data_IF_672664885442
#
_entry.id   IF_672664885442
#
_cell.length_a   1.000
_cell.length_b   1.000
_cell.length_c   1.000
_cell.angle_alpha   90.00
_cell.angle_beta   90.00
_cell.angle_gamma   90.00
#
_symmetry.space_group_name_H-M   'P 1'
#
loop_
_entity.id
_entity.type
_entity.pdbx_description
1 polymer ?
#
# COMPACT_ATOMS: atom_id res chain seq x y z
N UNK A 1 1.92 -27.41 8.42
CA UNK A 1 0.81 -25.46 8.37
C UNK A 1 1.76 -25.23 7.10
N UNK A 2 0.30 -24.79 5.72
CA UNK A 2 0.92 -24.32 4.56
C UNK A 2 1.04 -23.04 4.42
N UNK A 3 1.02 -22.16 6.04
CA UNK A 3 1.66 -20.86 5.88
C UNK A 3 1.53 -20.22 7.21
N UNK A 4 3.12 -20.35 7.39
CA UNK A 4 3.62 -20.21 9.13
C UNK A 4 3.79 -18.90 9.77
N UNK A 5 3.63 -17.90 8.56
CA UNK A 5 3.75 -16.44 8.92
C UNK A 5 2.36 -15.81 9.41
N UNK A 6 1.32 -16.30 8.92
CA UNK A 6 -0.23 -16.28 9.42
C UNK A 6 -0.34 -16.39 11.15
N UNK A 7 0.68 -17.50 11.38
CA UNK A 7 0.31 -16.90 13.42
C UNK A 7 1.75 -16.74 13.83
N UNK A 8 2.56 -17.00 13.34
CA UNK A 8 4.33 -16.37 14.05
C UNK A 8 4.30 -14.86 13.51
N UNK A 9 3.63 -14.32 12.91
CA UNK A 9 4.45 -12.81 12.69
C UNK A 9 3.64 -12.30 13.49
N UNK A 10 2.94 -12.42 14.32
CA UNK A 10 2.10 -11.34 15.25
C UNK A 10 3.54 -11.55 16.87
N UNK A 11 4.12 -12.73 17.11
CA UNK A 11 4.92 -12.42 18.11
C UNK A 11 6.12 -11.64 17.94
N UNK A 12 6.28 -11.16 16.79
CA UNK A 12 7.36 -10.08 16.48
C UNK A 12 6.99 -8.40 16.95
N UNK A 13 5.73 -8.19 17.26
CA UNK A 13 5.19 -6.95 17.35
C UNK A 13 4.86 -6.82 18.95
N UNK A 14 5.38 -5.67 19.54
CA UNK A 14 4.24 -5.15 21.03
C UNK A 14 2.98 -5.90 20.72
N UNK A 15 1.69 -5.72 21.52
CA UNK A 15 0.78 -6.05 21.41
C UNK A 15 0.18 -4.72 20.65
N UNK A 16 -0.17 -4.79 19.85
CA UNK A 16 -0.85 -3.31 18.97
C UNK A 16 -2.49 -2.87 20.00
N UNK A 17 -2.21 -1.66 20.07
CA UNK A 17 -3.39 -0.76 20.12
C UNK A 17 -4.27 -1.02 19.65
N UNK A 18 -4.38 -1.15 17.82
CA UNK A 18 -5.16 -1.35 17.21
C UNK A 18 -6.16 -2.26 16.86
N UNK A 19 -7.02 -2.44 17.61
CA UNK A 19 -7.87 -3.79 17.23
C UNK A 19 -8.86 -3.59 16.43
N UNK A 20 -9.01 -4.61 15.46
CA UNK A 20 -10.16 -4.55 14.44
C UNK A 20 -11.49 -4.43 15.18
N UNK A 21 -12.11 -3.08 14.44
CA UNK A 21 -13.36 -3.59 15.16
C UNK A 21 -14.35 -4.67 14.94
N UNK A 22 -15.55 -4.77 15.12
CA UNK A 22 -16.37 -6.14 15.61
C UNK A 22 -17.18 -6.10 13.98
N UNK A 23 -17.83 -4.84 13.34
CA UNK A 23 -18.01 -4.88 12.00
C UNK A 23 -16.80 -4.82 11.12
N UNK A 24 -15.87 -4.63 11.09
CA UNK A 24 -15.00 -4.92 9.85
C UNK A 24 -14.17 -6.54 9.85
N UNK A 25 -14.63 -7.33 11.29
CA UNK A 25 -14.52 -8.50 11.19
C UNK A 25 -15.41 -9.22 10.36
N UNK A 26 -16.66 -8.59 10.45
CA UNK A 26 -18.05 -9.23 10.05
C UNK A 26 -18.01 -9.15 8.46
N UNK A 27 -17.47 -7.88 8.06
CA UNK A 27 -17.61 -7.39 6.86
C UNK A 27 -16.38 -8.42 5.79
N UNK A 28 -15.51 -8.77 6.46
CA UNK A 28 -14.25 -9.47 6.42
C UNK A 28 -14.98 -10.89 6.24
N UNK A 29 -15.37 -11.57 6.90
CA UNK A 29 -15.72 -13.22 7.01
C UNK A 29 -17.53 -12.83 5.85
N UNK A 30 -17.99 -12.14 5.33
CA UNK A 30 -18.75 -11.89 4.39
C UNK A 30 -18.13 -11.92 3.30
N UNK A 31 -16.47 -11.61 2.82
CA UNK A 31 -16.60 -11.16 1.70
C UNK A 31 -15.65 -12.66 1.24
N UNK A 32 -14.86 -12.82 2.91
CA UNK A 32 -14.44 -14.77 2.42
C UNK A 32 -15.53 -15.77 1.99
N UNK A 33 -16.84 -15.51 2.53
CA UNK A 33 -17.85 -16.54 1.73
C UNK A 33 -18.06 -15.72 0.55
N UNK A 34 -18.41 -14.82 -0.29
CA UNK A 34 -18.16 -14.54 -1.20
C UNK A 34 -16.98 -14.69 -2.38
N UNK A 35 -15.78 -15.03 -1.82
CA UNK A 35 -14.75 -15.69 -2.01
C UNK A 35 -14.76 -17.29 -2.42
N UNK A 36 -15.59 -17.85 -1.79
CA UNK A 36 -15.62 -18.97 -2.00
C UNK A 36 -17.29 -19.67 -2.66
N UNK A 37 -18.14 -18.34 -2.65
CA UNK A 37 -19.38 -18.96 -3.83
C UNK A 37 -18.90 -18.07 -5.02
N UNK A 38 -18.60 -17.16 -5.56
CA UNK A 38 -17.97 -16.95 -6.72
C UNK A 38 -16.32 -16.87 -7.02
N UNK A 39 -15.20 -17.69 -6.60
CA UNK A 39 -14.26 -17.13 -6.70
C UNK A 39 -13.68 -18.18 -7.88
N UNK A 40 -12.41 -18.08 -8.13
CA UNK A 40 -11.99 -19.05 -9.06
C UNK A 40 -12.29 -20.65 -9.22
N UNK A 41 -12.62 -21.41 -10.36
CA UNK A 41 -13.27 -23.09 -9.89
C UNK A 41 -14.67 -23.20 -9.75
N UNK A 42 -15.08 -22.51 -9.15
CA UNK A 42 -16.10 -22.48 -8.90
C UNK A 42 -17.75 -22.81 -10.33
N UNK A 43 -18.32 -22.95 -10.03
CA UNK A 43 -19.57 -22.91 -11.24
C UNK A 43 -20.02 -21.45 -11.88
N UNK A 44 -20.34 -20.45 -10.75
CA UNK A 44 -20.33 -19.13 -10.98
C UNK A 44 -19.14 -18.68 -11.90
N UNK A 45 -18.15 -18.85 -10.87
CA UNK A 45 -17.15 -18.57 -11.89
C UNK A 45 -16.99 -18.45 -13.10
N UNK A 46 -17.00 -19.78 -13.84
CA UNK A 46 -17.01 -20.11 -14.97
C UNK A 46 -18.47 -19.82 -15.90
N UNK A 47 -19.17 -19.90 -15.67
CA UNK A 47 -20.61 -19.06 -16.07
C UNK A 47 -20.22 -17.25 -16.26
N UNK A 48 -19.44 -16.80 -15.42
CA UNK A 48 -18.94 -14.98 -15.82
C UNK A 48 -17.93 -15.42 -16.62
N UNK A 49 -17.02 -15.73 -16.73
CA UNK A 49 -15.91 -16.00 -17.43
C UNK A 49 -16.89 -16.04 -18.94
N UNK A 50 -17.43 -17.39 -18.86
CA UNK A 50 -17.94 -17.93 -20.42
C UNK A 50 -19.03 -16.54 -20.78
N UNK A 51 -19.85 -15.73 -20.07
CA UNK A 51 -20.27 -14.40 -20.79
C UNK A 51 -19.09 -13.41 -21.02
N UNK A 52 -17.88 -13.07 -20.40
CA UNK A 52 -17.31 -12.23 -20.51
C UNK A 52 -16.66 -12.92 -22.18
N UNK A 53 -16.52 -13.67 -22.27
CA UNK A 53 -16.17 -14.25 -23.55
C UNK A 53 -16.66 -14.34 -24.88
N UNK A 54 -17.78 -14.62 -24.55
CA UNK A 54 -18.75 -14.41 -25.84
C UNK A 54 -19.71 -13.35 -25.68
N UNK A 55 -19.36 -12.04 -25.08
CA UNK A 55 -19.91 -10.95 -25.56
C UNK A 55 -21.72 -11.01 -25.25
N UNK A 56 -22.41 -11.92 -24.94
CA UNK A 56 -23.77 -12.02 -24.34
C UNK A 56 -24.36 -11.41 -23.09
N UNK A 57 -24.61 -9.98 -23.66
CA UNK A 57 -25.03 -9.27 -22.35
C UNK A 57 -25.62 -9.46 -21.32
N UNK A 58 -25.98 -9.11 -19.85
CA UNK A 58 -26.32 -9.52 -18.98
C UNK A 58 -27.52 -10.01 -18.90
N UNK A 59 -27.84 -11.45 -19.11
CA UNK A 59 -29.14 -11.81 -18.93
C UNK A 59 -29.66 -12.33 -17.47
N UNK A 60 -30.35 -12.01 -16.98
CA UNK A 60 -30.50 -11.75 -15.28
C UNK A 60 -29.96 -12.77 -14.33
N UNK A 61 -28.63 -12.36 -13.61
CA UNK A 61 -28.13 -13.29 -13.24
C UNK A 61 -28.72 -13.76 -11.86
N UNK A 62 -29.16 -15.19 -11.81
CA UNK A 62 -29.61 -15.56 -10.80
C UNK A 62 -28.17 -16.12 -9.23
N UNK A 63 -27.47 -15.96 -10.08
CA UNK A 63 -25.96 -16.05 -9.27
C UNK A 63 -25.31 -14.83 -8.78
N UNK A 64 -25.69 -13.97 -8.90
CA UNK A 64 -25.66 -12.36 -8.57
C UNK A 64 -23.78 -12.26 -7.95
N UNK A 65 -22.60 -12.68 -8.85
CA UNK A 65 -21.34 -12.64 -8.77
C UNK A 65 -21.17 -11.40 -9.44
N UNK A 66 -20.32 -10.57 -9.31
CA UNK A 66 -19.30 -8.91 -9.44
C UNK A 66 -17.90 -9.51 -9.48
N UNK A 67 -17.20 -9.10 -10.18
CA UNK A 67 -15.93 -9.33 -9.78
C UNK A 67 -14.84 -7.83 -10.08
N UNK A 68 -14.20 -7.82 -9.01
CA UNK A 68 -12.75 -6.65 -9.58
C UNK A 68 -11.41 -7.32 -9.88
N UNK A 69 -10.96 -7.13 -10.84
CA UNK A 69 -9.30 -7.65 -11.05
C UNK A 69 -8.69 -6.15 -10.93
N UNK A 70 -7.79 -6.85 -10.07
CA UNK A 70 -6.76 -5.75 -9.74
C UNK A 70 -5.15 -5.97 -10.73
N UNK A 71 -5.02 -5.12 -12.04
CA UNK A 71 -3.71 -5.59 -12.91
C UNK A 71 -2.33 -5.06 -12.32
N UNK A 72 -2.03 -5.72 -11.61
CA UNK A 72 -0.51 -5.84 -11.27
C UNK A 72 0.39 -4.94 -12.11
N UNK A 73 1.24 -3.99 -11.80
CA UNK A 73 1.71 -3.19 -12.40
C UNK A 73 2.39 -1.83 -11.52
N UNK A 74 3.64 -1.94 -11.65
CA UNK A 74 5.05 -1.19 -11.18
C UNK A 74 5.61 -2.37 -9.68
N UNK A 75 6.43 -1.70 -8.43
CA UNK A 75 6.83 -2.45 -7.63
C UNK A 75 6.31 -2.93 -6.54
N UNK A 76 6.87 -3.94 -5.94
CA UNK A 76 6.42 -4.68 -4.53
C UNK A 76 5.07 -3.41 -3.70
N UNK A 77 6.25 -2.07 -3.03
CA UNK A 77 5.28 -1.62 -2.58
C UNK A 77 4.07 -0.52 -3.30
N UNK A 78 4.37 -0.32 -4.23
CA UNK A 78 2.93 0.08 -5.06
C UNK A 78 1.67 -1.15 -5.41
N UNK A 79 2.34 -2.37 -5.66
CA UNK A 79 1.45 -3.61 -5.45
C UNK A 79 0.65 -4.15 -4.35
N UNK A 80 1.39 -4.04 -3.30
CA UNK A 80 0.87 -4.05 -1.78
C UNK A 80 -0.31 -2.93 -1.58
N UNK A 81 -0.16 -1.75 -1.82
CA UNK A 81 -0.89 -0.89 -1.56
C UNK A 81 -2.04 -0.94 -2.38
N UNK A 82 -2.02 -0.86 -3.85
CA UNK A 82 -2.77 -0.84 -4.89
C UNK A 82 -4.00 -2.09 -4.55
N UNK A 83 -3.11 -3.77 -4.18
CA UNK A 83 -4.56 -4.93 -3.66
C UNK A 83 -5.01 -4.37 -2.87
N UNK A 84 -4.24 -3.97 -1.58
CA UNK A 84 -5.35 -2.96 -0.48
C UNK A 84 -6.16 -2.47 -0.46
N UNK A 85 -5.72 -1.70 -1.58
CA UNK A 85 -7.04 -0.52 -2.28
C UNK A 85 -8.17 -0.87 -2.88
N UNK A 86 -7.62 -1.78 -3.84
CA UNK A 86 -8.53 -2.99 -4.61
C UNK A 86 -9.01 -3.49 -3.39
N UNK A 87 -8.75 -4.08 -2.97
CA UNK A 87 -9.56 -4.95 -1.94
C UNK A 87 -11.07 -4.11 -1.09
N UNK A 88 -10.20 -3.05 -0.48
CA UNK A 88 -11.28 -1.65 0.22
C UNK A 88 -12.30 -2.01 -0.59
N UNK A 89 -12.31 -1.62 -2.04
CA UNK A 89 -13.10 -1.48 -3.09
C UNK A 89 -14.09 -2.12 -2.94
N UNK A 90 -13.47 -3.60 -3.14
CA UNK A 90 -13.77 -4.65 -3.43
C UNK A 90 -14.91 -5.34 -2.62
N UNK A 91 -14.63 -5.35 -1.41
CA UNK A 91 -15.43 -5.27 0.22
C UNK A 91 -16.92 -4.08 0.15
N UNK A 92 -16.44 -2.80 -0.24
CA UNK A 92 -17.42 -2.02 -0.25
C UNK A 92 -18.40 -2.24 -1.52
N UNK A 93 -18.45 -2.87 -2.31
CA UNK A 93 -18.98 -3.24 -3.94
C UNK A 93 -19.26 -4.35 -3.82
N UNK A 94 -18.94 -5.02 -2.77
CA UNK A 94 -19.40 -6.59 -2.69
C UNK A 94 -18.84 -6.93 -4.10
N UNK A 95 -17.56 -7.20 -4.69
CA UNK A 95 -17.46 -8.00 -5.43
C UNK A 95 -16.03 -9.00 -5.15
N UNK A 96 -15.86 -9.86 -6.35
CA UNK A 96 -14.70 -10.59 -6.03
C UNK A 96 -13.93 -9.75 -6.42
N UNK A 97 -12.63 -10.06 -5.57
CA UNK A 97 -11.10 -9.65 -5.96
C UNK A 97 -10.36 -10.73 -6.30
N UNK A 98 -9.80 -10.79 -7.91
CA UNK A 98 -8.91 -11.04 -8.59
C UNK A 98 -7.81 -10.35 -8.64
N UNK A 99 -6.43 -11.02 -8.15
CA UNK A 99 -5.15 -10.23 -8.65
C UNK A 99 -4.48 -11.08 -9.77
N UNK A 100 -4.09 -10.29 -10.85
CA UNK A 100 -3.40 -10.35 -11.82
C UNK A 100 -1.85 -10.33 -11.52
N UNK A 101 -1.38 -11.83 -10.90
CA UNK A 101 -0.24 -11.91 -9.53
C UNK A 101 0.80 -12.39 -10.46
N UNK A 102 0.99 -12.02 -11.78
CA UNK A 102 2.24 -12.19 -12.53
C UNK A 102 2.63 -13.45 -12.25
N UNK A 103 3.68 -13.54 -12.42
CA UNK A 103 4.70 -14.69 -11.81
C UNK A 103 4.73 -14.94 -10.57
N UNK A 104 5.15 -14.03 -9.68
CA UNK A 104 5.75 -13.77 -8.34
C UNK A 104 4.44 -13.38 -7.19
N UNK A 105 3.31 -13.22 -7.55
CA UNK A 105 2.71 -13.23 -6.16
C UNK A 105 2.39 -14.15 -5.40
N UNK A 106 1.89 -14.91 -5.66
CA UNK A 106 1.92 -16.40 -5.46
C UNK A 106 2.95 -17.21 -5.18
N UNK A 107 3.88 -16.58 -5.51
CA UNK A 107 5.40 -17.29 -4.70
C UNK A 107 5.84 -16.71 -3.57
N UNK A 108 5.47 -14.75 -3.43
CA UNK A 108 5.73 -14.57 -2.23
C UNK A 108 4.99 -14.35 -1.07
N UNK A 109 2.72 -14.80 -1.40
CA UNK A 109 2.40 -14.37 -0.66
C UNK A 109 1.50 -15.81 -0.33
N UNK A 110 1.01 -16.40 0.79
CA UNK A 110 -0.11 -17.36 0.74
C UNK A 110 -1.28 -17.14 0.49
N UNK A 111 -2.24 -17.60 0.26
CA UNK A 111 -4.08 -17.63 0.14
C UNK A 111 -4.36 -16.91 1.39
N UNK A 112 -5.02 -15.48 1.00
CA UNK A 112 -5.68 -14.90 2.67
C UNK A 112 -6.96 -15.46 2.52
N UNK A 113 -7.52 -15.98 1.52
CA UNK A 113 -9.31 -16.43 1.62
C UNK A 113 -9.32 -17.90 1.78
N UNK A 114 -9.84 -18.14 3.18
CA UNK A 114 -9.66 -19.91 3.20
C UNK A 114 -10.46 -20.64 1.92
N UNK A 115 -10.36 -21.61 1.82
CA UNK A 115 -10.42 -22.69 0.83
C UNK A 115 -11.02 -22.15 -0.59
N UNK A 116 -10.27 -21.05 -1.50
CA UNK A 116 -10.60 -20.35 -2.66
C UNK A 116 -9.11 -19.19 -2.66
N UNK A 117 -8.94 -18.93 -4.29
CA UNK A 117 -7.69 -18.38 -4.55
C UNK A 117 -7.93 -17.01 -5.01
N UNK A 118 -7.37 -16.07 -4.82
CA UNK A 118 -7.17 -14.40 -4.60
C UNK A 118 -6.90 -14.62 -6.28
N UNK A 119 -5.55 -15.30 -6.61
CA UNK A 119 -4.79 -15.43 -8.20
C UNK A 119 -6.04 -15.43 -9.44
N UNK A 120 -5.78 -14.46 -10.30
CA UNK A 120 -6.88 -14.66 -11.39
C UNK A 120 -5.96 -15.76 -12.13
N UNK A 121 -6.52 -16.85 -12.59
CA UNK A 121 -6.46 -17.90 -13.62
C UNK A 121 -6.06 -17.39 -14.63
N UNK A 122 -4.87 -18.04 -15.45
CA UNK A 122 -3.57 -17.72 -16.46
C UNK A 122 -4.60 -18.44 -17.89
N UNK A 123 -5.23 -17.20 -18.67
CA UNK A 123 -5.85 -17.54 -19.46
C UNK A 123 -4.83 -18.19 -20.44
N UNK A 124 -5.81 -19.46 -21.26
CA UNK A 124 -4.96 -20.43 -22.01
C UNK A 124 -4.35 -19.64 -23.25
N UNK A 125 -3.75 -20.32 -24.13
CA UNK A 125 -3.05 -19.04 -25.23
C UNK A 125 -4.03 -18.21 -26.41
N UNK A 126 -4.74 -19.43 -26.47
CA UNK A 126 -5.80 -19.57 -27.76
C UNK A 126 -6.68 -18.62 -27.07
N UNK A 127 -6.73 -17.88 -25.62
CA UNK A 127 -8.38 -16.99 -25.27
C UNK A 127 -8.53 -16.04 -25.70
N UNK A 128 -9.45 -15.49 -26.68
CA UNK A 128 -9.74 -14.14 -27.23
C UNK A 128 -10.31 -13.12 -25.88
N UNK A 129 -10.28 -13.86 -24.55
CA UNK A 129 -10.74 -13.14 -22.97
C UNK A 129 -10.49 -11.74 -23.32
N UNK A 130 -11.27 -11.07 -22.70
CA UNK A 130 -10.51 -9.66 -22.40
C UNK A 130 -9.54 -9.96 -21.02
N UNK A 131 -9.66 -11.08 -20.20
CA UNK A 131 -8.88 -11.15 -18.86
C UNK A 131 -7.31 -11.34 -19.61
N UNK A 132 -7.49 -11.90 -20.91
CA UNK A 132 -5.91 -12.41 -21.80
C UNK A 132 -5.18 -11.23 -21.53
N UNK A 133 -6.05 -9.88 -22.19
CA UNK A 133 -5.27 -8.53 -22.03
C UNK A 133 -4.88 -7.51 -21.50
N UNK A 134 -4.80 -7.81 -20.00
CA UNK A 134 -4.85 -7.41 -19.11
C UNK A 134 -3.70 -5.90 -18.86
N UNK A 135 -2.60 -6.58 -19.31
CA UNK A 135 -1.47 -5.62 -19.79
C UNK A 135 -1.72 -4.35 -21.00
N UNK A 136 -2.81 -4.99 -21.62
CA UNK A 136 -2.66 -4.08 -22.86
C UNK A 136 -3.62 -2.64 -22.64
N UNK A 137 -4.43 -2.95 -21.31
CA UNK A 137 -5.30 -1.62 -21.06
C UNK A 137 -4.41 -0.34 -20.61
N UNK A 138 -4.68 0.76 -21.59
CA UNK A 138 -3.73 1.70 -21.38
C UNK A 138 -4.61 3.25 -20.89
N UNK A 139 -4.56 4.34 -20.56
CA UNK A 139 -5.09 5.52 -20.77
C UNK A 139 -5.19 6.18 -22.18
N UNK A 140 -6.44 5.55 -22.50
CA UNK A 140 -7.13 5.88 -23.71
C UNK A 140 -7.76 4.70 -24.82
N UNK A 141 -7.74 3.63 -23.41
CA UNK A 141 -8.44 2.39 -23.94
C UNK A 141 -9.85 3.23 -23.90
N UNK A 142 -10.78 2.37 -25.25
CA UNK A 142 -12.21 2.80 -25.37
C UNK A 142 -13.15 2.08 -23.95
N UNK A 143 -12.51 0.89 -23.46
CA UNK A 143 -13.15 0.73 -22.29
C UNK A 143 -12.89 1.04 -21.12
N UNK A 144 -11.77 2.86 -21.13
CA UNK A 144 -11.64 2.84 -19.92
C UNK A 144 -12.95 3.73 -19.41
N UNK A 145 -12.83 4.19 -17.87
CA UNK A 145 -14.09 4.95 -17.54
C UNK A 145 -14.16 6.70 -18.15
N UNK A 146 -13.09 6.76 -17.96
CA UNK A 146 -12.38 8.11 -18.42
C UNK A 146 -13.21 8.84 -20.33
N UNK A 147 -12.68 7.59 -20.75
CA UNK A 147 -12.66 7.84 -22.21
C UNK A 147 -14.15 7.44 -22.71
N UNK A 148 -15.18 6.74 -21.60
CA UNK A 148 -16.94 6.64 -22.39
C UNK A 148 -17.10 7.89 -21.64
N UNK A 149 -16.95 8.68 -20.79
CA UNK A 149 -17.06 9.40 -20.58
C UNK A 149 -17.48 10.37 -21.44
N UNK A 150 -15.85 10.97 -21.80
CA UNK A 150 -15.18 12.01 -23.39
C UNK A 150 -16.08 11.45 -24.50
N UNK A 151 -16.36 10.32 -24.78
CA UNK A 151 -17.19 9.53 -26.08
C UNK A 151 -18.41 9.25 -26.17
N UNK A 152 -19.14 9.76 -25.11
CA UNK A 152 -20.49 9.86 -24.97
C UNK A 152 -21.17 8.51 -24.59
N UNK A 153 -20.10 7.40 -24.64
CA UNK A 153 -20.53 5.99 -24.12
C UNK A 153 -21.07 6.21 -22.69
N UNK A 154 -21.50 7.23 -21.58
CA UNK A 154 -22.00 7.78 -20.62
C UNK A 154 -22.51 9.36 -20.69
N UNK A 155 -23.98 9.41 -20.36
CA UNK A 155 -25.00 10.80 -20.18
C UNK A 155 -25.19 11.27 -18.93
N UNK A 156 -24.68 12.62 -19.44
CA UNK A 156 -25.02 12.97 -17.78
C UNK A 156 -26.22 14.11 -18.10
N UNK A 157 -27.31 14.05 -17.17
CA UNK A 157 -28.96 14.61 -17.09
C UNK A 157 -28.45 16.10 -16.56
N UNK A 158 -28.81 17.12 -16.69
CA UNK A 158 -28.92 18.19 -16.84
C UNK A 158 -29.31 18.54 -14.90
N UNK A 159 -29.76 17.69 -13.75
CA UNK A 159 -29.90 17.42 -12.48
C UNK A 159 -28.29 16.41 -12.27
N UNK A 160 -27.45 15.96 -13.21
CA UNK A 160 -26.26 15.90 -12.90
C UNK A 160 -26.39 14.06 -12.33
N UNK A 161 -27.73 13.51 -12.68
CA UNK A 161 -27.61 12.10 -12.63
C UNK A 161 -26.71 11.70 -13.96
N UNK A 162 -26.20 10.32 -14.05
CA UNK A 162 -25.29 9.51 -14.79
C UNK A 162 -26.18 8.67 -15.16
N UNK A 163 -26.36 8.13 -16.49
CA UNK A 163 -26.61 6.73 -17.11
C UNK A 163 -26.05 5.92 -18.22
N UNK A 164 -25.89 4.98 -18.75
CA UNK A 164 -24.85 4.37 -19.78
C UNK A 164 -25.85 4.74 -20.64
N UNK A 165 -25.43 5.58 -22.04
CA UNK A 165 -26.30 5.64 -23.33
C UNK A 165 -26.47 4.75 -23.97
N UNK A 166 -26.24 3.06 -23.58
CA UNK A 166 -26.84 2.04 -24.45
C UNK A 166 -27.53 1.23 -23.08
N UNK A 167 -28.72 0.33 -23.71
CA UNK A 167 -29.53 0.25 -23.17
C UNK A 167 -28.77 -0.93 -21.82
N UNK A 168 -27.96 -1.44 -21.91
CA UNK A 168 -27.59 -2.29 -21.07
C UNK A 168 -25.90 -1.71 -20.56
N UNK A 169 -25.45 -2.27 -19.40
CA UNK A 169 -24.22 -1.35 -18.90
C UNK A 169 -23.26 -2.95 -19.84
N UNK A 170 -22.30 -1.82 -20.00
CA UNK A 170 -21.04 -3.15 -19.98
C UNK A 170 -20.67 -3.96 -19.53
N UNK A 171 -20.15 -4.99 -20.38
CA UNK A 171 -19.97 -6.41 -19.15
C UNK A 171 -18.70 -6.15 -18.70
N UNK A 172 -17.77 -5.56 -18.88
CA UNK A 172 -16.38 -5.00 -18.16
C UNK A 172 -16.18 -3.66 -18.46
N UNK A 173 -15.50 -2.78 -17.73
CA UNK A 173 -15.13 -1.26 -17.50
C UNK A 173 -13.35 -1.67 -16.70
N UNK A 174 -12.88 -0.75 -18.02
CA UNK A 174 -11.42 -0.31 -17.48
C UNK A 174 -11.24 0.92 -16.10
N UNK A 175 -10.67 0.66 -14.77
CA UNK A 175 -10.66 1.70 -14.04
C UNK A 175 -9.04 2.61 -14.44
N UNK A 176 -8.44 3.16 -15.11
CA UNK A 176 -7.27 3.75 -15.26
C UNK A 176 -6.87 5.01 -13.83
N UNK A 177 -6.63 4.26 -12.92
CA UNK A 177 -5.54 4.79 -11.22
C UNK A 177 -4.81 5.15 -10.74
N UNK A 178 -3.84 5.30 -12.23
CA UNK A 178 -2.41 5.04 -12.27
C UNK A 178 -2.21 6.99 -11.74
N UNK A 179 -0.65 7.15 -11.19
CA UNK A 179 -0.82 8.53 -10.52
C UNK A 179 -0.88 9.59 -11.84
N UNK A 180 -0.88 9.05 -12.68
CA UNK A 180 -1.28 10.18 -14.22
C UNK A 180 -2.64 9.89 -14.63
N UNK A 181 -3.44 9.79 -14.17
CA UNK A 181 -4.71 9.48 -14.68
C UNK A 181 -5.16 10.79 -15.09
N UNK A 182 -6.59 11.03 -15.82
CA UNK A 182 -6.58 12.16 -16.39
C UNK A 182 -8.09 13.05 -15.68
N UNK A 183 -8.93 14.12 -16.06
CA UNK A 183 -9.88 14.32 -15.52
C UNK A 183 -11.01 13.38 -15.46
N UNK A 184 -11.69 12.79 -16.50
CA UNK A 184 -12.67 12.33 -15.98
C UNK A 184 -12.96 10.59 -15.21
N UNK A 185 -11.49 9.97 -15.45
CA UNK A 185 -10.81 9.37 -14.62
C UNK A 185 -11.10 9.44 -12.87
N UNK A 186 -10.50 10.83 -12.72
CA UNK A 186 -11.11 11.32 -11.26
C UNK A 186 -12.50 10.98 -11.02
N UNK A 187 -13.52 11.20 -12.15
CA UNK A 187 -14.80 10.83 -11.51
C UNK A 187 -15.14 9.63 -10.66
N UNK A 188 -14.32 8.54 -10.88
CA UNK A 188 -14.25 7.56 -10.03
C UNK A 188 -14.49 7.93 -8.33
N UNK A 189 -14.38 9.24 -8.14
CA UNK A 189 -14.38 9.41 -6.54
C UNK A 189 -15.81 9.66 -6.33
N UNK A 190 -16.99 9.80 -7.47
CA UNK A 190 -17.93 10.86 -7.34
C UNK A 190 -19.24 9.53 -7.01
N UNK A 191 -19.93 9.60 -6.41
CA UNK A 191 -20.73 9.29 -5.90
C UNK A 191 -22.20 8.36 -7.44
N UNK A 192 -22.29 9.42 -8.11
CA UNK A 192 -23.12 9.53 -9.33
C UNK A 192 -22.56 8.51 -10.30
N UNK A 193 -21.30 8.36 -10.24
CA UNK A 193 -20.58 7.58 -11.07
C UNK A 193 -20.23 6.00 -10.59
N UNK A 194 -20.02 6.12 -8.93
CA UNK A 194 -19.97 5.07 -8.25
C UNK A 194 -21.32 3.85 -8.65
N UNK A 195 -22.48 4.75 -8.60
CA UNK A 195 -24.00 4.10 -8.81
C UNK A 195 -23.77 3.37 -10.43
N UNK A 196 -23.11 4.08 -11.04
CA UNK A 196 -22.97 3.22 -12.42
C UNK A 196 -22.13 1.93 -12.61
N UNK A 197 -21.11 2.34 -11.77
CA UNK A 197 -19.58 1.17 -11.66
C UNK A 197 -20.51 -0.11 -10.34
N UNK A 198 -21.28 0.03 -9.77
CA UNK A 198 -22.23 -0.99 -9.63
C UNK A 198 -23.07 -1.67 -10.61
N UNK A 199 -23.40 -1.22 -11.18
CA UNK A 199 -24.17 -2.29 -12.69
C UNK A 199 -23.30 -2.83 -13.67
N UNK A 200 -21.70 -2.47 -13.69
CA UNK A 200 -21.04 -3.66 -14.25
C UNK A 200 -20.65 -4.63 -13.69
N UNK A 201 -20.47 -6.31 -13.95
CA UNK A 201 -20.21 -7.31 -13.78
C UNK A 201 -18.56 -7.21 -13.87
N UNK A 202 -17.89 -6.82 -13.94
CA UNK A 202 -16.28 -6.96 -14.26
C UNK A 202 -15.35 -5.48 -14.02
N UNK A 203 -15.04 -5.06 -12.65
CA UNK A 203 -13.84 -4.21 -13.30
C UNK A 203 -12.75 -4.38 -13.47
N UNK A 204 -11.91 -3.99 -14.36
CA UNK A 204 -10.65 -4.23 -14.37
C UNK A 204 -10.11 -2.85 -13.79
N UNK A 205 -9.21 -3.25 -12.40
CA UNK A 205 -8.79 -1.62 -11.99
C UNK A 205 -6.97 -1.75 -11.95
N UNK A 206 -6.19 -0.64 -12.93
CA UNK A 206 -5.22 -0.22 -12.70
C UNK A 206 -4.39 0.73 -11.52
N UNK A 207 -4.50 0.25 -10.62
CA UNK A 207 -3.38 1.85 -9.85
C UNK A 207 -1.90 1.10 -9.47
N UNK A 208 -1.16 2.08 -9.25
CA UNK A 208 0.25 2.32 -8.28
C UNK A 208 0.04 3.05 -7.00
N UNK A 209 -1.18 3.43 -6.84
CA UNK A 209 -1.40 4.14 -5.85
C UNK A 209 -2.73 3.83 -4.35
N UNK A 210 -2.13 4.12 -2.94
CA UNK A 210 -2.86 3.80 -2.23
C UNK A 210 -3.95 4.58 -2.01
N UNK A 211 -5.55 4.09 -3.19
CA UNK A 211 -6.49 4.87 -3.12
C UNK A 211 -7.62 5.52 -1.84
N UNK A 212 -7.09 4.50 -0.97
CA UNK A 212 -7.67 4.55 0.27
C UNK A 212 -8.89 5.61 1.15
N UNK A 213 -7.31 6.90 1.12
CA UNK A 213 -8.28 7.78 1.77
C UNK A 213 -8.92 9.13 0.40
N UNK A 214 -8.77 8.77 -0.82
CA UNK A 214 -9.76 9.21 -1.88
C UNK A 214 -11.43 8.26 -1.73
N UNK A 215 -11.08 7.28 -0.95
CA UNK A 215 -12.73 6.54 -0.73
C UNK A 215 -13.35 6.69 0.30
N UNK A 216 -12.60 7.22 1.36
CA UNK A 216 -13.12 7.85 2.62
C UNK A 216 -13.52 9.75 2.41
N UNK A 217 -13.43 10.17 1.34
CA UNK A 217 -13.95 11.66 0.41
C UNK A 217 -14.83 10.94 -0.34
N UNK A 218 -15.45 9.88 -0.71
CA UNK A 218 -16.73 9.45 -0.92
C UNK A 218 -17.48 9.19 -0.71
N UNK A 219 -18.48 10.09 -0.47
CA UNK A 219 -19.91 10.02 0.20
C UNK A 219 -20.93 8.29 0.09
N UNK A 220 -20.60 7.98 -1.12
CA UNK A 220 -21.39 6.82 -1.03
C UNK A 220 -20.68 5.57 -0.15
N UNK A 221 -19.55 5.84 0.63
CA UNK A 221 -18.78 4.81 0.78
C UNK A 221 -18.13 5.56 2.67
N UNK A 222 -18.48 6.58 2.96
CA UNK A 222 -18.08 7.04 4.24
C UNK A 222 -18.43 6.40 5.17
N UNK A 223 -19.72 6.64 5.41
CA UNK A 223 -20.22 5.93 6.80
C UNK A 223 -19.95 4.36 6.78
N UNK A 224 -19.92 3.69 5.84
CA UNK A 224 -19.34 2.10 6.18
C UNK A 224 -18.01 2.04 6.42
N UNK A 225 -17.10 2.62 5.47
CA UNK A 225 -15.63 3.61 6.39
C UNK A 225 -15.67 3.63 7.46
N UNK A 226 -16.35 4.72 8.08
CA UNK A 226 -16.70 4.44 9.38
C UNK A 226 -16.48 3.97 10.47
N UNK A 227 -17.97 3.01 10.18
CA UNK A 227 -18.15 2.02 10.64
C UNK A 227 -17.15 0.86 11.38
N UNK A 228 -16.48 0.50 9.79
CA UNK A 228 -15.01 -0.66 9.43
C UNK A 228 -14.18 -0.18 9.86
N UNK A 229 -13.49 1.34 10.31
CA UNK A 229 -12.46 1.74 10.59
C UNK A 229 -12.83 3.15 11.91
N UNK A 230 -13.21 2.68 13.07
CA UNK A 230 -13.41 3.62 14.00
C UNK A 230 -12.38 4.68 14.32
N UNK A 231 -11.09 3.86 13.99
CA UNK A 231 -9.80 4.12 14.20
C UNK A 231 -9.46 4.90 12.45
N UNK A 232 -9.58 5.73 12.09
CA UNK A 232 -9.03 6.28 10.68
C UNK A 232 -8.25 5.69 10.03
N UNK A 233 -6.76 5.82 10.99
CA UNK A 233 -5.49 6.05 11.26
C UNK A 233 -5.36 4.33 10.90
N UNK A 234 -6.25 3.60 10.76
CA UNK A 234 -5.60 1.88 10.93
C UNK A 234 -6.00 0.92 9.91
N UNK A 235 -6.54 1.72 8.94
CA UNK A 235 -6.95 0.94 7.35
C UNK A 235 -6.02 -0.03 7.12
N UNK A 236 -4.72 0.53 6.36
CA UNK A 236 -3.69 -0.40 5.72
C UNK A 236 -3.59 -1.08 7.00
N UNK A 237 -3.10 -1.07 8.03
CA UNK A 237 -2.35 -1.55 9.26
C UNK A 237 -3.10 -2.78 9.05
N UNK A 238 -4.82 -2.94 9.58
CA UNK A 238 -5.58 -4.19 9.43
C UNK A 238 -5.62 -4.99 8.09
N UNK A 239 -5.74 -4.41 7.17
CA UNK A 239 -5.96 -4.94 5.72
C UNK A 239 -4.96 -5.79 5.27
N UNK A 240 -3.19 -4.87 5.22
CA UNK A 240 -2.48 -5.20 5.00
C UNK A 240 -2.07 -7.00 6.15
N UNK A 241 -2.17 -6.56 7.02
CA UNK A 241 -1.83 -7.89 7.85
C UNK A 241 -2.70 -8.73 7.26
N UNK A 242 -4.11 -8.53 6.92
CA UNK A 242 -5.27 -9.68 7.07
C UNK A 242 -4.64 -10.37 5.72
N UNK A 243 -4.39 -9.59 4.19
CA UNK A 243 -4.29 -9.91 3.14
C UNK A 243 -2.64 -10.79 3.10
N UNK A 244 -2.01 -10.14 3.50
CA UNK A 244 -0.34 -9.86 3.28
C UNK A 244 0.21 -11.21 4.18
N UNK A 245 0.15 -12.37 3.93
CA UNK A 245 1.27 -13.56 4.65
C UNK A 245 2.51 -13.88 3.58
N UNK A 246 3.99 -13.60 4.05
CA UNK A 246 4.86 -14.07 3.55
C UNK A 246 4.55 -15.63 3.08
N UNK A 247 4.87 -16.40 1.94
CA UNK A 247 5.43 -18.22 1.77
C UNK A 247 5.99 -18.46 2.61
N UNK A 248 6.06 -19.85 3.11
CA UNK A 248 7.35 -20.07 4.19
C UNK A 248 8.56 -20.23 3.84
N UNK A 249 8.66 -20.01 2.16
CA UNK A 249 10.19 -20.00 2.00
C UNK A 249 10.67 -18.63 2.23
N UNK A 250 9.63 -17.32 1.82
CA UNK A 250 9.98 -16.13 2.20
C UNK A 250 9.95 -15.86 3.29
N UNK A 251 9.48 -16.30 4.43
CA UNK A 251 9.08 -16.44 5.99
C UNK A 251 10.11 -17.17 6.53
N UNK A 252 10.89 -17.91 6.38
CA UNK A 252 11.71 -18.60 6.90
C UNK A 252 13.07 -17.70 6.57
N UNK A 253 13.23 -17.01 5.36
CA UNK A 253 14.36 -16.40 5.47
C UNK A 253 14.66 -14.85 6.11
N UNK A 254 13.35 -14.52 6.55
CA UNK A 254 12.94 -13.48 7.34
C UNK A 254 13.37 -14.07 8.92
N UNK A 255 12.48 -14.97 8.98
CA UNK A 255 13.10 -15.39 10.30
C UNK A 255 14.52 -15.93 10.96
N UNK A 256 15.31 -16.32 9.82
CA UNK A 256 17.06 -16.31 9.89
C UNK A 256 17.60 -15.28 9.94
N UNK A 257 16.99 -14.15 8.94
CA UNK A 257 17.80 -12.84 9.20
C UNK A 257 17.52 -12.65 10.90
N UNK A 258 16.67 -11.95 11.04
CA UNK A 258 15.99 -11.34 12.31
C UNK A 258 16.95 -12.44 13.51
N UNK A 259 17.03 -13.72 13.77
CA UNK A 259 17.17 -14.45 14.61
C UNK A 259 18.91 -14.22 15.04
N UNK A 260 19.46 -14.15 13.46
CA UNK A 260 20.85 -14.17 13.61
C UNK A 260 21.15 -12.50 13.49
N UNK A 261 20.65 -11.53 13.45
CA UNK A 261 20.66 -10.04 13.73
C UNK A 261 20.49 -8.99 14.50
N UNK A 262 19.29 -9.49 15.22
CA UNK A 262 17.88 -8.59 15.54
C UNK A 262 17.47 -9.25 17.10
N UNK A 263 17.45 -10.28 16.68
CA UNK A 263 16.57 -11.22 18.33
C UNK A 263 16.88 -10.59 19.50
N UNK A 264 18.45 -11.12 19.67
CA UNK A 264 18.99 -10.16 20.63
C UNK A 264 19.72 -8.84 21.48
N UNK A 265 18.75 -7.77 21.23
CA UNK A 265 18.87 -6.51 21.42
C UNK A 265 17.47 -6.06 22.03
N UNK A 266 17.76 -4.48 22.75
CA UNK A 266 16.70 -4.03 23.75
C UNK A 266 16.09 -2.83 22.77
N UNK A 267 16.64 -2.24 21.79
CA UNK A 267 15.97 -1.65 20.46
C UNK A 267 16.23 -1.98 19.25
N UNK A 268 15.12 -2.48 18.33
CA UNK A 268 16.21 -2.26 16.61
C UNK A 268 15.38 -0.90 16.70
N UNK A 269 16.17 -0.39 15.65
CA UNK A 269 16.04 0.83 14.47
C UNK A 269 16.14 0.75 13.16
N UNK A 270 15.19 0.54 12.41
CA UNK A 270 14.49 -0.12 11.10
C UNK A 270 15.04 1.62 9.91
N UNK A 271 15.54 1.47 9.15
CA UNK A 271 16.23 2.72 8.49
C UNK A 271 16.48 2.34 6.76
N UNK A 272 15.60 3.16 6.51
CA UNK A 272 14.29 2.94 5.10
C UNK A 272 15.58 3.77 3.96
N UNK A 273 16.16 3.04 3.24
CA UNK A 273 16.67 4.34 2.20
C UNK A 273 16.15 4.15 0.91
N UNK A 274 15.55 5.11 0.39
CA UNK A 274 14.89 4.82 -1.12
C UNK A 274 15.68 6.49 -2.00
N UNK A 275 16.58 6.39 -3.30
CA UNK A 275 16.44 7.44 -3.74
C UNK A 275 16.46 6.86 -5.00
N UNK A 276 15.76 8.32 -5.76
CA UNK A 276 14.72 7.52 -7.31
C UNK A 276 16.06 8.83 -7.95
N UNK A 277 16.84 9.25 -7.87
CA UNK A 277 17.90 9.46 -8.93
C UNK A 277 18.64 8.42 -9.08
N UNK A 278 19.76 8.64 -10.53
CA UNK A 278 20.59 7.54 -10.91
C UNK A 278 21.88 8.17 -11.59
N UNK A 279 22.78 7.85 -10.64
CA UNK A 279 24.27 7.45 -11.00
C UNK A 279 25.15 6.84 -10.01
N UNK A 280 24.75 7.77 -8.92
CA UNK A 280 25.74 7.06 -7.34
C UNK A 280 24.91 7.44 -5.91
N UNK A 281 24.97 7.11 -4.93
CA UNK A 281 24.19 7.50 -3.79
C UNK A 281 24.93 8.80 -3.30
N UNK A 282 23.98 9.34 -3.05
CA UNK A 282 24.41 11.07 -3.09
C UNK A 282 24.74 11.07 -1.63
N UNK A 283 25.74 12.17 -1.31
CA UNK A 283 25.99 12.66 0.08
C UNK A 283 25.65 12.75 0.98
N UNK A 284 24.53 14.11 0.57
CA UNK A 284 23.67 14.61 0.96
C UNK A 284 22.37 13.87 1.88
N UNK A 285 21.96 12.72 1.12
CA UNK A 285 21.13 11.76 1.98
C UNK A 285 21.52 11.09 3.20
N UNK A 286 23.06 11.29 3.13
CA UNK A 286 23.81 10.21 3.96
C UNK A 286 23.32 11.37 4.98
N UNK A 287 24.37 12.44 5.28
CA UNK A 287 23.94 13.66 5.51
C UNK A 287 22.85 13.62 6.74
N UNK A 288 21.13 13.72 5.66
CA UNK A 288 20.35 14.01 5.95
C UNK A 288 19.44 12.41 7.03
N UNK A 289 20.06 11.77 6.41
CA UNK A 289 19.77 10.50 7.58
C UNK A 289 20.48 10.80 9.00
N UNK A 290 22.05 11.02 8.72
CA UNK A 290 22.80 11.14 10.29
C UNK A 290 22.58 12.20 11.24
N UNK A 291 21.78 13.20 10.15
CA UNK A 291 21.09 14.58 11.08
C UNK A 291 19.64 13.72 11.78
N UNK A 292 19.03 13.14 10.80
CA UNK A 292 17.92 12.83 11.74
C UNK A 292 17.79 11.93 12.77
N UNK A 293 19.08 10.96 12.47
CA UNK A 293 19.25 9.71 13.59
C UNK A 293 19.90 10.23 14.84
N UNK A 294 20.63 11.34 14.82
CA UNK A 294 21.09 12.23 15.92
C UNK A 294 19.94 13.37 16.60
N UNK A 295 19.42 13.69 15.56
CA UNK A 295 18.21 14.64 16.75
C UNK A 295 17.24 13.93 17.47
N UNK A 296 16.59 12.38 16.49
CA UNK A 296 15.79 11.59 17.34
C UNK A 296 16.59 11.21 18.55
N UNK A 297 17.70 11.01 18.78
CA UNK A 297 18.72 10.11 19.60
C UNK A 297 18.73 8.78 19.65
N UNK A 298 18.64 8.30 17.97
CA UNK A 298 18.83 6.97 18.16
C UNK A 298 19.71 6.90 17.72
N UNK A 299 20.91 7.41 17.28
CA UNK A 299 22.50 6.96 17.45
C UNK A 299 23.29 6.93 18.39
N UNK A 300 22.66 7.52 20.03
CA UNK A 300 23.48 7.11 20.78
C UNK A 300 23.21 6.40 21.70
N UNK A 301 24.06 5.99 21.96
CA UNK A 301 24.43 4.72 23.02
C UNK A 301 25.72 4.77 23.08
N UNK A 302 26.37 5.51 23.68
CA UNK A 302 27.96 5.16 23.59
C UNK A 302 28.20 3.78 25.06
N UNK A 303 28.73 3.50 24.92
CA UNK A 303 29.61 2.81 26.07
C UNK A 303 30.23 3.42 26.93
N UNK A 304 30.57 4.61 26.46
CA UNK A 304 30.71 6.11 27.40
C UNK A 304 30.11 6.48 28.49
N UNK A 305 29.68 5.67 29.46
CA UNK A 305 29.30 6.34 30.90
C UNK A 305 30.13 6.30 31.76
N UNK A 306 30.66 4.65 31.55
CA UNK A 306 31.57 4.30 32.28
C UNK A 306 33.30 5.28 32.62
N UNK A 307 32.83 6.34 33.16
CA UNK A 307 34.09 6.97 33.47
C UNK A 307 33.70 8.46 34.25
N UNK A 308 32.48 7.84 35.50
CA UNK A 308 32.03 8.89 36.38
C UNK A 308 31.90 7.39 37.33
N UNK A 309 32.48 7.61 38.48
CA UNK A 309 32.43 6.46 39.59
C UNK A 309 31.19 6.75 40.35
N UNK A 310 30.48 5.52 40.13
CA UNK A 310 28.76 5.33 40.65
C UNK A 310 28.84 3.78 40.93
N UNK A 311 29.05 3.28 41.77
CA UNK A 311 28.82 1.37 41.69
C UNK A 311 27.38 1.05 41.57
N UNK A 312 27.28 1.27 40.10
CA UNK A 312 25.73 0.12 39.91
C UNK A 312 25.74 -0.22 38.65
N UNK A 313 25.23 -1.43 38.28
CA UNK A 313 25.39 -2.61 37.23
C UNK A 313 24.02 -1.92 36.33
N UNK A 314 23.98 -0.99 35.48
CA UNK A 314 23.46 -0.56 34.51
C UNK A 314 23.65 -1.43 33.60
N UNK A 315 22.73 -2.25 33.06
CA UNK A 315 23.01 -3.37 31.76
C UNK A 315 22.70 -2.59 30.70
N UNK A 316 24.37 -2.38 30.39
CA UNK A 316 23.72 -1.71 28.92
C UNK A 316 22.97 -1.89 27.70
N UNK A 317 22.19 -0.78 27.45
CA UNK A 317 20.94 -0.54 26.56
C UNK A 317 21.61 -0.83 25.08
N UNK A 318 20.74 -2.07 24.23
CA UNK A 318 21.62 -2.43 23.23
C UNK A 318 20.33 -2.21 22.18
N UNK A 319 20.85 -1.88 21.44
CA UNK A 319 20.63 -1.41 19.85
C UNK A 319 21.11 -2.36 18.89
N UNK A 320 20.44 -2.44 17.75
CA UNK A 320 20.88 -2.90 16.47
C UNK A 320 19.70 -1.88 15.33
N UNK A 321 20.45 -1.81 14.20
CA UNK A 321 20.44 -0.45 13.23
C UNK A 321 20.15 -1.53 12.17
N UNK A 322 18.78 -1.66 11.76
CA UNK A 322 18.57 -2.16 10.33
C UNK A 322 18.18 -1.20 9.07
N UNK A 323 19.67 -1.16 8.09
CA UNK A 323 19.58 -0.63 6.95
C UNK A 323 19.33 -1.12 5.76
N UNK A 324 17.82 -0.75 5.32
CA UNK A 324 17.56 -1.26 3.49
C UNK A 324 17.65 -0.30 2.68
N UNK A 325 18.33 -0.49 1.40
CA UNK A 325 18.10 0.63 0.72
C UNK A 325 19.16 -0.36 -0.63
N UNK A 326 18.80 -0.24 -2.21
CA UNK A 326 19.36 -0.55 -3.41
C UNK A 326 21.07 -0.68 -3.11
N UNK A 327 21.52 0.50 -2.89
CA UNK A 327 23.28 0.68 -2.60
C UNK A 327 23.71 -0.14 -1.51
N UNK A 328 24.90 -0.39 -0.97
CA UNK A 328 25.44 -0.87 0.39
C UNK A 328 26.10 0.54 0.64
N UNK A 329 26.30 1.60 -0.02
CA UNK A 329 27.12 2.65 0.47
C UNK A 329 26.68 3.16 1.51
N UNK A 330 25.38 3.36 2.29
CA UNK A 330 24.84 4.05 3.23
C UNK A 330 24.89 3.10 4.37
N UNK A 331 24.60 1.73 4.20
CA UNK A 331 24.62 0.68 5.18
C UNK A 331 26.78 0.62 5.13
N UNK A 332 27.40 1.01 4.38
CA UNK A 332 28.95 0.76 4.74
C UNK A 332 29.41 2.13 5.51
N UNK A 333 28.75 2.92 5.22
CA UNK A 333 29.02 4.44 5.73
C UNK A 333 28.91 4.67 7.29
N UNK A 334 27.69 4.61 7.69
CA UNK A 334 27.02 4.22 8.67
C UNK A 334 27.33 3.35 9.61
N UNK A 335 27.73 2.23 8.89
CA UNK A 335 28.56 1.03 9.78
C UNK A 335 30.18 1.72 9.76
N UNK A 336 31.00 2.19 9.37
CA UNK A 336 32.15 2.44 9.68
C UNK A 336 31.91 3.75 10.92
N UNK A 337 31.20 4.55 10.66
CA UNK A 337 31.25 5.49 11.76
C UNK A 337 30.94 5.33 12.50
N UNK A 338 29.38 4.17 12.72
CA UNK A 338 28.88 3.84 14.35
C UNK A 338 28.76 2.42 14.57
N UNK A 339 29.86 1.77 14.28
CA UNK A 339 29.50 0.26 14.31
C UNK A 339 29.90 -0.02 15.67
N UNK A 340 31.20 0.53 15.97
CA UNK A 340 31.52 0.14 16.88
C UNK A 340 31.39 1.05 18.13
N UNK A 341 29.75 1.64 18.33
CA UNK A 341 28.99 2.58 19.19
C UNK A 341 28.20 1.53 19.04
N UNK A 342 27.37 1.59 17.98
CA UNK A 342 26.56 0.44 18.52
C UNK A 342 26.53 -1.31 18.84
N UNK A 343 26.22 -1.28 20.20
CA UNK A 343 26.34 -2.63 21.27
C UNK A 343 25.84 -4.00 20.11
N UNK A 344 24.39 -3.41 19.31
CA UNK A 344 23.56 -4.82 18.67
C UNK A 344 24.19 -4.64 16.80
N UNK A 345 25.01 -3.68 16.80
CA UNK A 345 25.58 -3.47 14.93
C UNK A 345 24.77 -2.66 14.32
N UNK A 346 25.59 -2.25 13.16
CA UNK A 346 24.63 -1.83 12.05
C UNK A 346 24.50 -3.41 11.07
N UNK A 347 23.20 -3.25 10.57
CA UNK A 347 23.30 -4.88 9.44
C UNK A 347 22.19 -4.10 8.28
N UNK A 348 22.63 -4.67 6.98
CA UNK A 348 21.94 -4.81 6.11
C UNK A 348 21.86 -5.92 5.23
N UNK A 349 20.22 -6.54 4.90
CA UNK A 349 20.11 -8.20 4.54
C UNK A 349 20.97 -7.94 2.96
N UNK A 350 20.46 -7.12 2.26
CA UNK A 350 20.59 -7.26 0.98
C UNK A 350 21.17 -5.67 0.33
N UNK A 351 21.44 -6.04 -1.03
CA UNK A 351 21.95 -4.89 -1.96
C UNK A 351 21.96 -4.90 -3.18
N UNK A 352 20.73 -4.87 -3.81
CA UNK A 352 19.93 -5.37 -5.20
C UNK A 352 20.70 -4.63 -5.91
N UNK A 353 21.33 -3.39 -5.90
CA UNK A 353 22.32 -2.33 -6.73
C UNK A 353 21.12 -1.61 -7.85
N UNK A 354 20.20 -2.25 -8.78
CA UNK A 354 19.26 -1.72 -9.06
C UNK A 354 18.07 -2.43 -9.00
N UNK A 355 16.27 -1.65 -8.69
CA UNK A 355 15.11 -2.11 -8.81
C UNK A 355 14.60 -3.03 -10.22
N UNK A 356 14.31 -4.35 -10.05
CA UNK A 356 14.33 -5.43 -11.30
C UNK A 356 12.43 -5.92 -10.82
N UNK A 357 11.62 -5.26 -11.86
CA UNK A 357 10.65 -5.50 -11.94
C UNK A 357 10.10 -7.38 -12.44
N UNK A 358 9.46 -7.86 -11.56
CA UNK A 358 8.62 -9.18 -12.32
C UNK A 358 9.99 -10.04 -12.04
N UNK A 359 10.81 -10.03 -10.95
CA UNK A 359 11.61 -10.83 -10.64
C UNK A 359 11.63 -11.23 -9.31
N UNK A 360 10.66 -12.47 -9.37
CA UNK A 360 10.42 -13.51 -8.15
C UNK A 360 11.68 -13.50 -7.34
N UNK A 361 12.79 -13.59 -7.41
CA UNK A 361 13.71 -13.35 -6.85
C UNK A 361 14.35 -12.02 -5.80
N UNK A 362 14.17 -11.62 -6.67
CA UNK A 362 14.53 -9.85 -5.81
C UNK A 362 13.49 -9.15 -5.27
N UNK A 363 12.20 -9.87 -5.89
CA UNK A 363 10.93 -9.28 -4.82
C UNK A 363 10.77 -10.22 -3.78
N UNK A 364 11.49 -11.49 -3.73
CA UNK A 364 11.13 -11.87 -2.34
C UNK A 364 12.42 -10.98 -0.87
N UNK A 365 13.37 -10.71 -1.84
CA UNK A 365 14.58 -10.11 -0.86
C UNK A 365 14.01 -9.12 -0.57
N UNK A 366 13.04 -7.88 -1.71
CA UNK A 366 12.41 -6.80 -1.31
C UNK A 366 11.58 -7.15 0.13
N UNK A 367 10.13 -8.32 -0.11
CA UNK A 367 9.36 -8.65 1.07
C UNK A 367 10.12 -8.52 2.33
N UNK A 368 11.14 -9.71 2.03
CA UNK A 368 12.10 -9.89 3.70
C UNK A 368 12.40 -8.88 3.98
N UNK A 369 12.86 -7.64 3.50
CA UNK A 369 13.52 -6.68 4.00
C UNK A 369 11.86 -5.55 4.51
N UNK A 370 10.95 -5.47 3.50
CA UNK A 370 9.58 -4.95 4.27
C UNK A 370 9.05 -5.29 5.61
N UNK A 371 8.88 -6.52 5.75
CA UNK A 371 9.16 -7.63 7.00
C UNK A 371 10.11 -7.13 8.05
N UNK A 372 11.36 -7.00 7.78
CA UNK A 372 12.26 -6.89 8.92
C UNK A 372 12.47 -5.55 9.27
N UNK A 373 11.97 -4.75 8.52
CA UNK A 373 11.66 -3.56 8.69
C UNK A 373 10.65 -3.15 9.52
N UNK A 374 9.14 -3.92 9.43
CA UNK A 374 8.16 -3.51 10.09
C UNK A 374 8.17 -4.52 11.72
N UNK A 375 9.19 -5.32 11.72
CA UNK A 375 9.75 -5.99 13.38
C UNK A 375 10.80 -5.26 14.28
N UNK A 376 11.08 -3.86 13.30
CA UNK A 376 11.49 -2.86 14.20
C UNK A 376 11.07 -2.02 15.12
N UNK A 377 11.64 -1.50 16.39
CA UNK A 377 10.68 -0.58 17.52
C UNK A 377 10.44 0.99 16.97
N UNK A 378 11.37 1.58 16.23
CA UNK A 378 11.48 2.53 15.71
C UNK A 378 12.14 2.49 14.30
N UNK A 379 11.06 3.32 13.15
CA UNK A 379 11.20 3.58 11.85
C UNK A 379 11.69 5.07 11.15
N UNK A 380 12.83 4.94 10.45
CA UNK A 380 13.06 6.03 9.77
C UNK A 380 12.95 5.80 8.14
N UNK A 381 12.36 6.50 7.42
CA UNK A 381 11.39 6.24 6.28
C UNK A 381 11.98 7.34 5.07
N UNK A 382 12.47 6.88 3.98
CA UNK A 382 12.34 7.73 2.71
C UNK A 382 10.88 8.51 2.78
N UNK A 383 11.33 9.59 2.23
CA UNK A 383 10.14 10.27 1.24
C UNK A 383 9.72 10.00 0.20
N UNK A 384 8.40 9.76 -0.22
CA UNK A 384 7.52 8.89 -1.75
C UNK A 384 7.98 7.67 -1.69
N UNK A 385 8.66 6.93 -0.48
CA UNK A 385 8.86 5.44 -0.69
C UNK A 385 7.63 4.40 0.05
N UNK A 386 6.92 3.94 -1.54
CA UNK A 386 5.98 2.73 -0.67
C UNK A 386 6.08 1.38 -0.14
N UNK A 387 7.52 1.33 0.05
CA UNK A 387 8.61 0.13 0.71
C UNK A 387 8.56 0.56 1.81
N UNK A 388 8.79 1.82 2.31
CA UNK A 388 8.35 2.45 3.81
C UNK A 388 7.07 2.77 4.30
N UNK A 389 6.18 2.85 3.57
CA UNK A 389 4.92 2.63 4.03
C UNK A 389 4.42 1.45 4.18
N UNK A 390 4.53 0.62 3.28
CA UNK A 390 3.99 -0.57 3.75
C UNK A 390 4.87 -1.38 5.19
N UNK A 391 5.84 -1.14 5.37
CA UNK A 391 6.78 -0.97 6.55
C UNK A 391 6.11 -0.66 7.83
N UNK A 392 5.98 0.57 7.56
CA UNK A 392 5.53 1.25 8.55
C UNK A 392 3.44 1.20 9.41
N UNK A 393 3.42 0.61 7.67
CA UNK A 393 1.59 -0.14 7.99
C UNK A 393 1.67 -1.17 8.80
N UNK A 394 2.69 -2.48 8.28
CA UNK A 394 2.26 -3.65 9.11
C UNK A 394 3.26 -3.62 10.20
N UNK A 395 3.78 -2.76 10.45
CA UNK A 395 4.61 -2.36 12.10
C UNK A 395 3.19 -1.72 12.98
N UNK A 396 2.69 -0.51 12.37
CA UNK A 396 1.60 -0.14 13.40
C UNK A 396 2.43 0.78 13.99
N UNK A 397 3.53 1.73 13.16
CA UNK A 397 4.33 2.77 13.58
C UNK A 397 4.62 3.72 13.10
N UNK A 398 4.14 5.02 13.79
CA UNK A 398 4.27 6.39 12.98
C UNK A 398 5.71 6.51 12.79
N UNK A 399 6.58 6.30 11.61
CA UNK A 399 7.73 7.00 11.19
C UNK A 399 8.35 8.46 11.38
N UNK A 400 9.58 8.23 11.44
CA UNK A 400 10.35 9.88 11.05
C UNK A 400 10.58 9.57 9.50
N UNK A 401 10.06 10.28 9.05
CA UNK A 401 10.45 10.35 7.52
C UNK A 401 11.15 11.69 6.96
N UNK A 402 12.07 11.20 6.25
CA UNK A 402 12.75 12.14 5.79
C UNK A 402 12.23 12.46 4.50
N UNK A 403 12.22 14.44 4.41
CA UNK A 403 11.52 14.91 3.16
C UNK A 403 12.12 14.94 2.23
N UNK A 404 12.19 14.62 0.76
CA UNK A 404 12.53 15.25 -0.19
C UNK A 404 11.86 16.42 -1.49
N UNK A 405 12.82 16.49 -2.04
CA UNK A 405 11.90 17.12 -3.31
C UNK A 405 10.85 16.36 -4.06
N UNK A 406 9.82 16.92 -5.11
CA UNK A 406 8.67 16.42 -5.85
C UNK A 406 10.11 14.98 -6.70
N UNK A 407 8.77 14.04 -7.06
CA UNK A 407 9.67 13.15 -8.36
C UNK A 407 10.29 14.02 -9.39
N UNK A 408 10.06 15.26 -9.75
CA UNK A 408 10.16 15.83 -11.13
C UNK A 408 11.70 16.55 -11.01
N UNK A 409 11.57 16.48 -9.41
CA UNK A 409 12.69 17.83 -9.55
C UNK A 409 14.19 17.05 -9.72
N UNK A 410 14.97 18.25 -10.29
CA UNK A 410 15.86 17.69 -10.35
C UNK A 410 17.57 17.49 -9.68
N UNK A 411 17.38 18.23 -8.34
CA UNK A 411 17.66 18.25 -7.15
C UNK A 411 16.72 17.40 -6.31
N UNK A 412 17.48 16.44 -4.98
CA UNK A 412 16.81 15.87 -3.82
C UNK A 412 16.34 17.09 -3.31
N UNK A 413 16.44 18.34 -3.11
CA UNK A 413 16.44 19.50 -1.74
C UNK A 413 15.62 20.47 -2.77
N UNK A 414 15.51 20.26 -3.94
CA UNK A 414 15.00 20.93 -4.94
C UNK A 414 13.59 21.60 -4.09
N UNK A 415 13.17 22.74 -4.18
CA UNK A 415 11.75 23.34 -3.32
C UNK A 415 11.52 22.50 -2.02
N UNK A 416 12.50 22.24 -1.16
CA UNK A 416 12.50 22.21 0.38
C UNK A 416 13.00 23.11 1.28
N UNK A 417 12.44 23.58 2.40
CA UNK A 417 12.64 24.66 2.74
C UNK A 417 13.70 24.70 3.58
N UNK A 418 15.18 24.98 3.36
CA UNK A 418 16.75 25.15 4.59
C UNK A 418 16.08 24.91 5.30
N UNK A 419 15.32 25.29 6.12
CA UNK A 419 15.17 25.24 7.60
C UNK A 419 14.33 24.04 8.11
N UNK A 420 13.92 23.67 7.31
CA UNK A 420 13.48 21.87 7.85
C UNK A 420 13.95 20.88 8.80
N UNK A 421 13.27 20.01 9.51
CA UNK A 421 14.36 19.30 9.82
C UNK A 421 14.64 18.34 9.23
N UNK A 422 15.45 17.56 9.37
CA UNK A 422 16.17 16.46 8.60
C UNK A 422 15.15 15.48 8.13
N UNK A 423 14.15 15.07 9.63
CA UNK A 423 12.87 14.31 9.20
C UNK A 423 11.97 14.88 9.96
N UNK A 424 10.17 14.66 9.72
CA UNK A 424 9.45 14.64 10.73
C UNK A 424 8.75 13.62 10.78
N UNK A 425 8.07 13.45 12.43
CA UNK A 425 7.20 12.59 12.48
C UNK A 425 6.18 12.42 11.65
N UNK A 426 5.69 11.52 11.05
CA UNK A 426 4.52 11.07 10.61
C UNK A 426 2.85 11.50 10.99
N UNK A 427 2.34 12.06 10.64
CA UNK A 427 0.71 11.90 11.58
C UNK A 427 0.51 10.81 12.16
N UNK A 428 0.66 10.10 11.39
CA UNK A 428 -0.46 8.62 11.22
C UNK A 428 0.69 7.40 10.61
N UNK A 429 0.41 5.74 11.24
CA UNK A 429 0.75 4.86 10.40
C UNK A 429 0.79 4.89 8.56
N UNK A 430 -0.75 5.48 8.21
CA UNK A 430 -1.35 5.06 7.40
C UNK A 430 -0.33 5.44 6.03
N UNK A 431 -0.49 4.47 4.69
CA UNK A 431 0.29 5.06 3.52
C UNK A 431 -0.71 6.95 3.17
N UNK A 432 0.40 7.13 2.24
CA UNK A 432 0.20 8.45 1.66
C UNK A 432 -0.47 8.29 0.40
N UNK A 433 -1.68 8.96 -0.33
CA UNK A 433 -2.56 8.50 -1.28
C UNK A 433 -1.24 10.02 -2.56
N UNK A 434 -0.54 9.41 -2.66
CA UNK A 434 0.72 10.44 -3.98
C UNK A 434 -0.18 11.21 -4.80
N UNK A 435 -1.58 11.09 -5.64
CA UNK A 435 -1.77 11.70 -6.43
C UNK A 435 -3.78 11.68 -6.10
N UNK A 436 -3.83 12.42 -5.55
CA UNK A 436 -5.47 12.16 -4.72
C UNK A 436 -6.07 13.55 -5.83
N UNK A 437 -7.47 13.07 -6.28
CA UNK A 437 -8.59 14.11 -7.37
C UNK A 437 -8.77 15.24 -5.99
N UNK A 438 -8.77 16.39 -6.31
CA UNK A 438 -8.62 17.73 -5.75
C UNK A 438 -10.48 18.01 -6.02
N UNK A 439 -11.34 17.32 -6.95
CA UNK A 439 -11.82 17.83 -7.79
C UNK A 439 -13.56 17.21 -6.53
N UNK A 440 -14.19 18.37 -5.89
CA UNK A 440 -15.29 17.52 -4.76
C UNK A 440 -16.96 17.81 -5.96
N UNK A 441 -17.13 16.12 -6.09
CA UNK A 441 -18.25 16.66 -7.11
C UNK A 441 -19.73 17.11 -6.80
N UNK A 442 -19.88 16.96 -5.16
CA UNK A 442 -21.23 18.36 -5.34
C UNK A 442 -20.81 19.34 -5.10
N UNK A 443 -19.67 20.13 -5.34
CA UNK A 443 -19.26 21.23 -5.40
C UNK A 443 -18.92 21.87 -7.05
N UNK A 444 -18.93 21.03 -7.35
CA UNK A 444 -18.14 20.78 -9.08
C UNK A 444 -17.05 21.38 -9.73
N UNK A 445 -16.35 21.80 -8.38
CA UNK A 445 -15.09 22.38 -8.54
C UNK A 445 -14.06 21.44 -7.64
N UNK A 446 -12.53 22.11 -7.76
CA UNK A 446 -11.53 21.32 -6.58
C UNK A 446 -11.86 22.22 -5.44
N UNK A 447 -10.77 21.75 -4.08
CA UNK A 447 -10.99 22.08 -2.88
C UNK A 447 -9.94 21.77 -2.25
N UNK A 448 -9.53 22.50 -1.19
CA UNK A 448 -8.28 21.91 -0.35
C UNK A 448 -8.65 20.58 0.36
N UNK A 449 -7.89 19.65 0.03
CA UNK A 449 -8.17 18.35 0.36
C UNK A 449 -7.47 18.16 1.72
N UNK A 450 -6.52 19.11 2.51
CA UNK A 450 -5.84 19.38 3.35
C UNK A 450 -7.01 19.61 4.64
N UNK A 451 -8.59 20.40 4.08
CA UNK A 451 -9.49 21.13 5.11
C UNK A 451 -10.86 20.43 5.05
N UNK A 452 -10.99 19.51 3.96
CA UNK A 452 -12.24 18.93 3.39
C UNK A 452 -13.02 18.16 4.87
N UNK A 453 -12.13 17.46 6.05
CA UNK A 453 -12.34 16.23 6.74
C UNK A 453 -11.73 16.37 7.52
N UNK A 454 -12.00 16.01 9.31
CA UNK A 454 -11.01 16.39 10.08
C UNK A 454 -10.29 15.00 10.41
N UNK A 455 -10.22 14.09 9.43
CA UNK A 455 -9.33 13.11 9.65
C UNK A 455 -8.52 12.62 8.17
N UNK A 456 -8.35 13.57 7.29
CA UNK A 456 -8.06 13.74 6.27
C UNK A 456 -6.68 15.14 6.43
N UNK A 457 -5.41 14.24 5.91
CA UNK A 457 -4.35 15.75 6.26
C UNK A 457 -3.18 15.15 5.10
N UNK A 458 -2.54 16.58 4.47
CA UNK A 458 -1.53 16.44 3.91
C UNK A 458 -0.52 15.35 4.07
N UNK A 459 0.15 14.39 3.55
CA UNK A 459 1.54 13.96 3.86
C UNK A 459 2.28 14.81 4.38
N UNK A 460 3.31 14.09 5.27
CA UNK A 460 4.34 15.17 5.64
C UNK A 460 5.11 15.42 4.83
N UNK A 461 5.61 14.09 3.39
CA UNK A 461 6.08 13.51 2.68
C UNK A 461 6.37 14.31 1.04
N UNK A 462 4.79 14.47 0.67
CA UNK A 462 4.26 14.19 -0.35
C UNK A 462 3.30 15.62 -0.41
N UNK A 463 3.98 16.41 -1.01
CA UNK A 463 2.91 18.19 -0.90
C UNK A 463 1.71 17.84 -0.98
N UNK A 464 1.55 17.36 -2.08
CA UNK A 464 -0.30 17.40 -2.81
C UNK A 464 -1.21 15.85 -2.75
N UNK A 465 -0.28 14.77 -1.84
CA UNK A 465 -0.40 13.87 -1.57
C UNK A 465 -1.73 14.31 -0.01
N UNK A 466 -2.31 13.19 0.17
CA UNK A 466 -3.11 13.09 1.92
C UNK A 466 -3.42 12.07 2.30
N UNK A 467 -3.04 11.87 3.40
CA UNK A 467 -2.91 10.55 4.30
C UNK A 467 -4.69 10.68 4.88
N UNK A 468 -4.41 9.22 5.77
CA UNK A 468 -5.62 9.41 6.77
C UNK A 468 -5.07 9.10 8.20
N UNK A 469 -5.47 10.46 8.95
CA UNK A 469 -5.03 10.55 10.49
C UNK A 469 -6.97 10.21 11.46
N UNK A 470 -6.35 9.75 12.84
CA UNK A 470 -7.53 9.83 13.58
C UNK A 470 -8.18 11.40 14.05
N UNK A 471 -9.07 11.88 14.32
CA UNK A 471 -9.98 12.97 14.61
C UNK A 471 -8.77 13.11 15.78
N UNK A 472 -8.38 14.22 15.71
CA UNK A 472 -8.10 15.03 17.43
C UNK A 472 -9.25 14.99 18.34
N UNK A 473 -9.37 13.99 18.99
CA UNK A 473 -10.21 14.73 20.34
C UNK A 473 -9.96 16.10 20.74
N UNK A 474 -9.83 17.33 19.98
CA UNK A 474 -9.52 18.61 20.54
C UNK A 474 -11.60 18.98 21.14
N UNK A 475 -10.78 18.84 22.45
CA UNK A 475 -12.50 20.10 23.25
C UNK A 475 -12.88 20.61 22.30
N UNK A 476 -13.82 20.85 21.91
CA UNK A 476 -14.96 21.90 21.89
C UNK A 476 -16.03 22.07 23.18
#
# INVERSE_FOLDING_TARGET
MSCRSRYEFAVYHKTSSHKPSPYLIANLRKHEALQKRCGPGTAAHKKAVRRLDSGEGVVDDDDGCRYLVYISYRGLGNRMLGITSAFLYAVLTERVLLVDGGKDTGALFCEPFPGTTWLLPQAGWFSFSPLSRLQGYEGGSKENLGDMLQSGGITVSADGNVSWSAPRPPLYLYLHLSGSYGFHDKLFFCDAHQRLLGEVPWLFMWTDNYIVPGLFLTPAFSDELEAMFPEKESVFYHLGRYLFHPTNRVWHAIKSYYHANLADVDQRVGVQIRVFQKKQPPRFVLEQILSCLRDVKLLSGTKTDAAGGGNGTSSSFSRAVLVTSLSSWYYDRIRDEYGGRISGGVHQPSHEGRQRWRDAAHDMRALSEIYLLSMCDVLVTSGYSTFGYVAQGLAGLRPWVMPRAPMWAADWREELDPRDMPCRRADSVEPCFHAPSAYRCAAGRDVDLGKVSPYIRRCVDVKYGINLVNESSGQW
#
